data_IF_716703432939
#
_entry.id   IF_716703432939
#
_cell.length_a   1.000
_cell.length_b   1.000
_cell.length_c   1.000
_cell.angle_alpha   90.00
_cell.angle_beta   90.00
_cell.angle_gamma   90.00
#
_symmetry.space_group_name_H-M   'P 1'
#
loop_
_entity.id
_entity.type
_entity.pdbx_description
1 polymer ?
#
# COMPACT_ATOMS: atom_id res chain seq x y z
N UNK A 1 11.42 -17.08 -64.28
CA UNK A 1 9.99 -16.80 -64.67
C UNK A 1 8.63 -17.67 -64.17
N UNK A 2 7.49 -17.26 -63.59
CA UNK A 2 6.19 -18.28 -63.90
C UNK A 2 5.99 -19.19 -63.08
N UNK A 3 5.67 -19.13 -62.38
CA UNK A 3 4.00 -19.62 -61.67
C UNK A 3 3.61 -21.21 -62.62
N UNK A 4 2.52 -21.73 -61.71
CA UNK A 4 1.89 -22.96 -61.73
C UNK A 4 1.79 -24.27 -61.35
N UNK A 5 1.46 -25.16 -60.63
CA UNK A 5 0.15 -24.84 -60.32
C UNK A 5 -0.34 -25.92 -58.85
N UNK A 6 -1.04 -25.04 -57.93
CA UNK A 6 -2.16 -25.46 -57.03
C UNK A 6 -2.25 -26.98 -56.50
N UNK A 7 -2.34 -27.32 -55.55
CA UNK A 7 -3.28 -28.42 -54.46
C UNK A 7 -2.71 -29.76 -54.74
N UNK A 8 -3.23 -30.85 -53.73
CA UNK A 8 -3.14 -30.92 -52.17
C UNK A 8 -2.67 -31.73 -51.70
N UNK A 9 -2.47 -32.64 -50.75
CA UNK A 9 -3.78 -32.66 -49.32
C UNK A 9 -2.85 -32.16 -48.05
N UNK A 10 -3.52 -31.13 -47.25
CA UNK A 10 -3.42 -31.54 -45.54
C UNK A 10 -4.52 -30.74 -44.90
N UNK A 11 -5.68 -31.06 -44.37
CA UNK A 11 -5.95 -32.13 -43.47
C UNK A 11 -5.02 -32.33 -42.33
N UNK A 12 -5.14 -31.65 -41.31
CA UNK A 12 -5.04 -31.80 -39.96
C UNK A 12 -5.65 -29.73 -39.58
N UNK A 13 -6.72 -29.92 -38.47
CA UNK A 13 -7.33 -28.73 -37.91
C UNK A 13 -6.07 -28.76 -36.46
N UNK A 14 -5.04 -27.08 -36.34
CA UNK A 14 -4.48 -26.94 -35.57
C UNK A 14 -4.37 -25.29 -35.09
N UNK A 15 -5.09 -24.91 -35.07
CA UNK A 15 -5.48 -23.40 -34.35
C UNK A 15 -5.29 -23.73 -32.43
N UNK A 16 -4.90 -22.17 -31.83
CA UNK A 16 -3.94 -22.59 -30.78
C UNK A 16 -3.04 -22.67 -29.91
N UNK A 17 -2.19 -21.93 -29.98
CA UNK A 17 -0.98 -22.55 -29.34
C UNK A 17 -0.27 -21.30 -28.78
N UNK A 18 -0.69 -19.85 -29.27
CA UNK A 18 0.02 -18.40 -28.85
C UNK A 18 -0.93 -18.41 -27.78
N UNK A 19 -2.52 -18.07 -28.12
CA UNK A 19 -3.42 -17.60 -27.21
C UNK A 19 -3.34 -18.37 -25.59
N UNK A 20 -2.60 -19.57 -25.48
CA UNK A 20 -2.14 -19.92 -24.05
C UNK A 20 -1.50 -19.22 -23.52
N UNK A 21 -0.47 -18.25 -23.36
CA UNK A 21 0.35 -17.66 -22.77
C UNK A 21 -0.62 -16.14 -21.92
N UNK A 22 -1.16 -15.51 -22.46
CA UNK A 22 -2.16 -14.71 -21.94
C UNK A 22 -3.09 -14.75 -20.51
N UNK A 23 -3.60 -16.42 -21.36
CA UNK A 23 -4.25 -16.89 -20.30
C UNK A 23 -3.91 -17.54 -18.79
N UNK A 24 -2.63 -18.07 -18.96
CA UNK A 24 -2.10 -17.96 -17.18
C UNK A 24 -1.43 -17.22 -16.68
N UNK A 25 -1.25 -15.54 -17.07
CA UNK A 25 -0.84 -14.82 -16.35
C UNK A 25 -1.81 -14.10 -15.65
N UNK A 26 -3.02 -14.15 -16.33
CA UNK A 26 -4.26 -13.60 -15.67
C UNK A 26 -4.56 -14.39 -14.86
N UNK A 27 -4.98 -15.74 -14.79
CA UNK A 27 -5.22 -16.46 -13.80
C UNK A 27 -4.46 -16.42 -12.16
N UNK A 28 -3.25 -15.83 -11.97
CA UNK A 28 -2.89 -15.54 -10.36
C UNK A 28 -3.45 -14.52 -9.60
N UNK A 29 -4.53 -14.09 -10.04
CA UNK A 29 -5.08 -12.54 -9.10
C UNK A 29 -6.32 -13.12 -8.61
N UNK A 30 -6.64 -14.15 -8.19
CA UNK A 30 -8.21 -14.55 -7.13
C UNK A 30 -7.78 -14.80 -5.71
N UNK A 31 -7.40 -13.58 -5.15
CA UNK A 31 -8.50 -12.85 -3.80
C UNK A 31 -8.30 -13.95 -2.85
N UNK A 32 -7.15 -14.35 -2.13
CA UNK A 32 -7.51 -14.45 -0.69
C UNK A 32 -6.61 -13.03 0.10
N UNK A 33 -7.38 -11.71 -0.02
CA UNK A 33 -6.70 -10.35 1.11
C UNK A 33 -7.15 -10.48 2.18
N UNK A 34 -6.35 -10.69 2.86
CA UNK A 34 -6.67 -10.25 4.24
C UNK A 34 -7.65 -9.25 5.02
N UNK A 35 -8.04 -9.16 6.25
CA UNK A 35 -9.08 -7.97 6.34
C UNK A 35 -8.32 -6.74 6.49
N UNK A 36 -7.52 -6.52 5.51
CA UNK A 36 -6.30 -5.40 5.68
C UNK A 36 -6.49 -4.31 4.76
N UNK A 37 -7.05 -2.85 5.24
CA UNK A 37 -7.23 -1.88 4.08
C UNK A 37 -5.71 -1.71 3.05
N UNK A 38 -5.34 -2.33 1.97
CA UNK A 38 -4.02 -2.26 1.87
C UNK A 38 -3.89 -0.91 0.92
N UNK A 39 -4.95 -0.28 0.71
CA UNK A 39 -4.86 1.09 -0.60
C UNK A 39 -4.87 2.16 1.02
N UNK A 40 -5.79 2.27 2.00
CA UNK A 40 -5.05 3.12 2.88
C UNK A 40 -3.72 3.00 3.68
N UNK A 41 -3.32 1.44 3.71
CA UNK A 41 -1.88 1.45 4.46
C UNK A 41 -1.06 1.79 3.07
N UNK A 42 -0.89 1.88 1.86
CA UNK A 42 0.03 2.08 1.24
C UNK A 42 -0.23 3.99 1.41
N UNK A 43 -1.49 4.51 1.09
CA UNK A 43 -1.50 5.56 1.35
C UNK A 43 -0.68 6.09 2.92
N UNK A 44 -0.93 5.94 3.56
CA UNK A 44 -0.18 6.10 5.08
C UNK A 44 1.84 5.68 4.81
N UNK A 45 1.61 4.53 4.20
CA UNK A 45 3.22 4.51 3.52
C UNK A 45 4.00 5.25 2.59
N UNK A 46 2.89 6.06 1.54
CA UNK A 46 3.60 7.10 0.68
C UNK A 46 3.96 8.29 1.12
N UNK A 47 3.38 8.49 2.85
CA UNK A 47 3.78 9.86 3.15
C UNK A 47 4.91 9.42 4.48
N UNK A 48 5.03 8.39 5.07
CA UNK A 48 6.12 8.22 6.03
C UNK A 48 7.90 8.25 5.37
N UNK A 49 8.37 9.39 5.78
CA UNK A 49 10.16 9.55 5.24
C UNK A 49 10.93 8.34 5.09
N UNK A 50 10.65 7.59 6.65
CA UNK A 50 11.56 6.66 6.90
C UNK A 50 10.74 5.14 6.66
N UNK A 51 10.98 5.04 5.25
CA UNK A 51 10.01 3.77 4.99
C UNK A 51 10.75 1.95 4.90
N UNK A 52 10.47 1.76 6.34
CA UNK A 52 11.53 0.22 7.06
C UNK A 52 10.45 -0.35 7.24
N UNK A 53 10.96 -1.25 6.99
CA UNK A 53 10.43 -2.72 7.48
C UNK A 53 8.63 -2.90 7.66
N UNK A 54 8.27 -2.83 6.32
CA UNK A 54 7.03 -2.93 5.61
C UNK A 54 6.23 -3.82 6.30
N UNK A 55 6.70 -5.36 6.11
CA UNK A 55 6.00 -6.19 7.22
C UNK A 55 5.71 -6.37 8.09
N UNK A 56 6.55 -5.85 8.94
CA UNK A 56 6.14 -5.20 10.46
C UNK A 56 5.10 -4.10 10.15
N UNK A 57 4.92 -3.06 9.72
CA UNK A 57 4.37 -2.35 9.70
C UNK A 57 2.41 -2.79 8.98
N UNK A 58 2.88 -3.87 8.49
CA UNK A 58 1.23 -4.28 7.93
C UNK A 58 1.03 -5.53 9.11
N UNK A 59 1.69 -6.05 9.58
CA UNK A 59 1.61 -7.21 11.07
C UNK A 59 0.78 -6.02 12.10
N UNK A 60 1.66 -4.77 11.95
CA UNK A 60 0.91 -3.70 13.20
C UNK A 60 -0.69 -3.23 12.96
N UNK A 61 -0.86 -2.81 11.58
CA UNK A 61 -1.82 -2.28 11.09
C UNK A 61 -2.98 -3.29 10.69
N UNK A 62 -2.44 -4.62 10.39
CA UNK A 62 -3.69 -5.75 10.98
C UNK A 62 -4.57 -5.98 12.29
N UNK A 63 -3.66 -5.48 13.16
CA UNK A 63 -4.36 -5.09 14.27
C UNK A 63 -5.12 -4.04 14.93
N UNK A 64 -5.07 -3.16 14.01
CA UNK A 64 -5.93 -1.43 14.22
C UNK A 64 -7.31 -1.68 13.25
N UNK A 65 -8.28 -1.79 14.13
CA UNK A 65 -9.41 -1.82 13.12
C UNK A 65 -9.54 0.07 12.71
N UNK A 66 -9.18 0.07 11.38
CA UNK A 66 -8.59 0.92 10.30
C UNK A 66 -9.95 1.59 10.13
N UNK A 67 -11.44 2.15 10.53
CA UNK A 67 -12.52 3.33 10.25
C UNK A 67 -11.76 4.64 9.43
N UNK A 68 -12.49 4.83 8.59
CA UNK A 68 -12.50 6.22 7.93
C UNK A 68 -11.92 6.80 8.60
N UNK A 69 -12.24 7.04 9.56
CA UNK A 69 -12.26 8.47 10.42
C UNK A 69 -10.78 8.13 11.25
N UNK A 70 -10.28 7.18 11.73
CA UNK A 70 -8.90 6.96 12.19
C UNK A 70 -8.13 6.89 11.68
N UNK A 71 -8.31 6.47 9.94
CA UNK A 71 -7.36 6.63 9.07
C UNK A 71 -7.05 7.80 8.47
N UNK A 72 -8.03 8.81 8.53
CA UNK A 72 -7.90 10.67 8.55
C UNK A 72 -7.14 11.21 9.39
N UNK A 73 -7.43 10.68 11.02
CA UNK A 73 -6.56 11.05 11.93
C UNK A 73 -5.34 10.73 11.98
N UNK A 74 -5.20 9.38 11.67
CA UNK A 74 -3.46 8.74 11.22
C UNK A 74 -2.58 9.87 10.04
N UNK A 75 -3.44 10.07 8.46
CA UNK A 75 -3.01 11.18 8.02
C UNK A 75 -2.65 11.93 8.12
N UNK A 76 -3.61 13.01 9.14
CA UNK A 76 -3.58 13.88 9.96
C UNK A 76 -2.40 14.57 10.60
N UNK A 77 -2.22 13.21 11.43
CA UNK A 77 -1.20 12.91 12.72
C UNK A 77 0.22 12.72 11.98
N UNK A 78 0.51 12.20 11.02
CA UNK A 78 1.56 11.93 10.21
C UNK A 78 1.69 12.87 9.47
N UNK A 79 1.23 13.80 9.18
CA UNK A 79 1.68 14.81 7.83
C UNK A 79 1.62 16.14 9.27
N UNK A 80 1.50 16.58 10.42
CA UNK A 80 2.01 16.89 11.43
C UNK A 80 3.12 16.71 12.06
N UNK A 81 3.31 15.57 12.18
CA UNK A 81 4.68 15.05 12.59
C UNK A 81 5.44 15.13 11.62
N UNK A 82 5.73 14.83 10.56
CA UNK A 82 6.95 15.56 9.81
C UNK A 82 6.92 17.07 9.21
N UNK A 83 6.29 17.77 9.69
CA UNK A 83 6.57 18.88 9.57
C UNK A 83 7.32 19.22 11.08
N UNK A 84 7.38 18.21 12.27
CA UNK A 84 7.29 18.94 13.68
C UNK A 84 9.11 18.94 13.51
N UNK A 85 9.55 19.56 14.59
CA UNK A 85 11.03 19.63 14.37
C UNK A 85 11.65 18.30 15.03
N UNK A 86 10.88 17.83 15.82
CA UNK A 86 11.14 15.97 15.95
C UNK A 86 11.43 15.15 14.85
N UNK A 87 10.91 15.41 13.86
CA UNK A 87 11.19 14.71 12.74
C UNK A 87 12.32 15.40 11.59
N UNK A 88 12.10 16.40 11.82
CA UNK A 88 13.31 17.03 10.86
C UNK A 88 14.24 17.09 11.04
N UNK A 89 14.65 17.57 12.68
CA UNK A 89 15.86 17.24 13.12
C UNK A 89 17.23 16.49 13.00
N UNK A 90 18.28 16.65 12.83
CA UNK A 90 19.58 15.54 12.50
C UNK A 90 18.50 14.58 11.38
N UNK A 91 18.32 15.28 10.18
CA UNK A 91 17.88 14.94 8.61
C UNK A 91 16.68 13.16 8.77
N UNK A 92 16.17 13.57 10.23
CA UNK A 92 15.16 12.32 10.59
C UNK A 92 15.78 11.45 10.58
N UNK A 93 16.81 11.34 11.89
CA UNK A 93 17.35 10.00 12.29
C UNK A 93 16.25 9.59 13.49
N UNK A 94 15.75 10.70 14.08
CA UNK A 94 15.22 10.16 15.26
C UNK A 94 13.57 9.82 14.93
N UNK A 95 12.65 9.70 13.49
CA UNK A 95 11.45 9.45 12.75
C UNK A 95 11.68 7.85 13.53
N UNK A 96 10.38 7.29 14.32
CA UNK A 96 10.18 5.96 14.32
C UNK A 96 10.04 5.36 13.63
N UNK A 97 10.14 3.88 13.56
CA UNK A 97 9.40 3.17 12.61
C UNK A 97 7.89 3.13 12.25
N UNK A 98 7.37 2.78 10.99
CA UNK A 98 5.66 3.11 11.02
C UNK A 98 5.14 1.98 11.74
N UNK A 99 5.75 0.41 11.94
CA UNK A 99 5.73 -0.44 12.88
C UNK A 99 5.34 -0.09 14.39
N UNK A 100 6.03 0.92 14.95
CA UNK A 100 6.39 1.52 16.20
C UNK A 100 5.64 2.72 16.37
N UNK A 101 5.04 3.65 15.24
CA UNK A 101 4.52 4.50 15.09
C UNK A 101 2.74 3.93 15.13
N UNK A 102 2.63 3.14 14.80
CA UNK A 102 1.76 2.13 14.82
C UNK A 102 1.03 1.15 16.04
N UNK A 103 1.74 0.76 16.46
CA UNK A 103 1.76 -0.18 17.76
C UNK A 103 1.60 0.68 19.08
N UNK A 104 2.45 1.83 18.90
CA UNK A 104 2.38 3.36 20.53
C UNK A 104 0.88 3.88 19.85
N UNK A 105 0.19 3.62 18.66
CA UNK A 105 -0.79 4.71 18.90
C UNK A 105 -1.01 5.94 18.85
N UNK A 106 0.28 6.53 18.11
CA UNK A 106 0.94 7.85 18.14
C UNK A 106 -0.22 8.91 17.75
N UNK A 107 -1.34 8.29 17.09
CA UNK A 107 -2.22 9.67 16.44
C UNK A 107 -3.02 9.70 17.68
N UNK A 108 -2.83 9.34 18.85
CA UNK A 108 -3.58 9.23 19.87
C UNK A 108 -2.50 10.25 20.85
N UNK A 109 -1.41 10.58 20.88
CA UNK A 109 -0.48 11.18 21.43
C UNK A 109 -0.67 12.63 21.43
N UNK A 110 -0.33 13.40 22.27
CA UNK A 110 -0.46 15.14 22.74
C UNK A 110 0.45 15.80 21.97
N UNK A 111 0.98 15.69 20.67
CA UNK A 111 1.16 16.83 20.38
C UNK A 111 1.13 17.82 20.66
N UNK A 112 2.14 19.52 21.37
CA UNK A 112 1.13 20.31 21.67
C UNK A 112 0.95 21.36 20.25
N UNK A 113 0.21 20.89 19.46
CA UNK A 113 -0.74 21.32 18.46
C UNK A 113 -2.08 21.10 19.89
N UNK A 114 -1.86 23.10 19.92
CA UNK A 114 -2.87 23.23 21.07
C UNK A 114 -4.36 23.25 20.77
N UNK A 115 -4.69 22.20 20.72
CA UNK A 115 -6.52 21.66 20.00
C UNK A 115 -7.52 22.44 21.85
N UNK A 116 -7.63 23.74 21.41
CA UNK A 116 -8.04 24.80 22.53
C UNK A 116 -9.77 24.18 22.57
N UNK A 117 -10.29 23.02 22.86
CA UNK A 117 -11.56 22.67 22.46
C UNK A 117 -11.92 21.33 23.77
N UNK A 118 -11.13 21.51 24.91
CA UNK A 118 -11.52 20.62 26.09
C UNK A 118 -11.12 21.24 27.18
N UNK A 119 -11.16 22.47 27.72
CA UNK A 119 -10.95 22.88 28.94
C UNK A 119 -11.72 24.56 28.93
N UNK A 120 -12.89 24.54 29.29
CA UNK A 120 -14.17 25.57 29.01
C UNK A 120 -13.61 26.28 30.43
N UNK A 121 -12.88 27.54 30.61
CA UNK A 121 -13.16 28.37 32.03
C UNK A 121 -14.28 28.69 32.40
#
# INVERSE_FOLDING_TARGET
MKKTIIKVINSCEGKTSEKIADAILENFNVQKKPKVDIEKFEQFWSLYPRKIAKKNALVAWSRVEMTNELFAKIVESVNTYTKSEQWIKDNGQYIPHPSTWLNQERWNDELDVITSTKYPS
#
